data_IF_421231156127
#
_entry.id   IF_421231156127
#
_cell.length_a   1.000
_cell.length_b   1.000
_cell.length_c   1.000
_cell.angle_alpha   90.00
_cell.angle_beta   90.00
_cell.angle_gamma   90.00
#
_symmetry.space_group_name_H-M   'P 1'
#
loop_
_entity.id
_entity.type
_entity.pdbx_description
1 polymer ?
#
# COMPACT_ATOMS: atom_id res chain seq x y z
N UNK A 1 15.81 0.02 7.69
CA UNK A 1 14.61 1.48 7.84
C UNK A 1 15.55 1.88 9.44
N UNK A 2 14.87 1.11 10.42
CA UNK A 2 15.35 1.61 11.69
C UNK A 2 17.14 1.74 12.06
N UNK A 3 17.67 0.98 11.53
CA UNK A 3 19.23 1.66 11.38
C UNK A 3 20.13 2.32 10.55
N UNK A 4 19.22 3.12 9.51
CA UNK A 4 19.76 4.11 8.84
C UNK A 4 18.87 5.23 9.34
N UNK A 5 18.24 5.64 10.77
CA UNK A 5 18.12 6.46 11.72
C UNK A 5 16.37 6.94 11.14
N UNK A 6 15.49 6.25 10.72
CA UNK A 6 14.22 6.56 9.98
C UNK A 6 13.45 5.90 11.44
N UNK A 7 12.13 7.19 11.42
CA UNK A 7 11.00 6.68 12.83
C UNK A 7 10.13 6.32 11.82
N UNK A 8 9.73 4.30 11.95
CA UNK A 8 8.59 3.90 11.69
C UNK A 8 7.16 3.48 12.39
N UNK A 9 6.50 4.30 11.92
CA UNK A 9 5.01 4.32 12.01
C UNK A 9 4.23 3.56 11.19
N UNK A 10 3.38 2.51 12.48
CA UNK A 10 2.31 2.05 11.50
C UNK A 10 0.65 2.41 11.95
N UNK A 11 0.31 2.66 10.15
CA UNK A 11 -0.93 3.07 9.86
C UNK A 11 -1.99 2.42 9.98
N UNK A 12 -2.74 1.83 10.49
CA UNK A 12 -3.76 0.75 9.92
C UNK A 12 -5.47 0.28 9.52
N UNK A 13 -5.99 0.37 9.03
CA UNK A 13 -7.37 0.17 8.88
C UNK A 13 -8.18 -1.07 9.70
N UNK A 14 -8.65 -1.25 10.87
CA UNK A 14 -9.24 -2.36 11.46
C UNK A 14 -10.63 -2.42 11.33
N UNK A 15 -11.20 -2.73 10.05
CA UNK A 15 -12.43 -2.85 10.12
C UNK A 15 -13.15 -4.32 10.60
N UNK A 16 -12.05 -4.85 11.07
CA UNK A 16 -12.75 -6.15 11.47
C UNK A 16 -13.68 -6.09 12.83
N UNK A 17 -13.03 -4.52 13.62
CA UNK A 17 -13.71 -4.38 15.15
C UNK A 17 -14.91 -3.96 15.03
N UNK A 18 -15.40 -3.06 14.11
CA UNK A 18 -16.88 -2.07 13.61
C UNK A 18 -17.42 -3.45 13.61
N UNK A 19 -17.45 -4.28 12.90
CA UNK A 19 -18.04 -5.97 12.16
C UNK A 19 -18.58 -6.41 13.03
N UNK A 20 -17.27 -6.82 14.79
CA UNK A 20 -17.55 -7.87 15.27
C UNK A 20 -16.69 -8.99 15.23
N UNK A 21 -16.44 -9.22 14.21
CA UNK A 21 -14.75 -10.00 14.05
C UNK A 21 -13.77 -10.39 14.97
N UNK A 22 -13.79 -9.03 15.28
CA UNK A 22 -12.65 -9.21 16.64
C UNK A 22 -12.34 -8.12 17.40
N UNK A 23 -12.19 -8.15 18.80
CA UNK A 23 -12.36 -7.29 20.18
C UNK A 23 -11.05 -6.41 19.61
N UNK A 24 -11.33 -5.37 20.68
CA UNK A 24 -10.24 -4.53 20.49
C UNK A 24 -8.72 -4.67 21.14
N UNK A 25 -9.00 -5.47 22.08
CA UNK A 25 -7.83 -6.27 22.98
C UNK A 25 -6.93 -7.14 21.81
N UNK A 26 -8.00 -7.88 21.44
CA UNK A 26 -7.26 -9.06 19.93
C UNK A 26 -6.59 -8.32 19.62
N UNK A 27 -6.98 -7.04 19.23
CA UNK A 27 -6.21 -6.34 18.25
C UNK A 27 -4.93 -6.04 18.80
N UNK A 28 -5.37 -5.11 19.85
CA UNK A 28 -3.56 -5.06 20.51
C UNK A 28 -3.01 -5.84 21.15
N UNK A 29 -3.50 -7.26 21.57
CA UNK A 29 -2.25 -7.85 21.13
C UNK A 29 -1.89 -8.68 20.18
N UNK A 30 -2.04 -8.68 19.14
CA UNK A 30 -1.33 -8.47 18.06
C UNK A 30 -0.55 -7.43 17.55
N UNK A 31 -0.68 -6.22 17.69
CA UNK A 31 -0.24 -5.65 17.57
C UNK A 31 1.13 -5.66 18.55
N UNK A 32 0.99 -5.97 19.84
CA UNK A 32 1.71 -6.29 20.78
C UNK A 32 2.58 -7.23 20.71
N UNK A 33 2.37 -8.44 19.64
CA UNK A 33 2.86 -9.81 19.10
C UNK A 33 4.12 -8.99 18.25
N UNK A 34 3.52 -8.12 17.22
CA UNK A 34 4.09 -8.10 16.47
C UNK A 34 5.17 -6.94 16.62
N UNK A 35 5.16 -5.91 17.83
CA UNK A 35 5.91 -5.09 17.71
C UNK A 35 7.30 -5.70 18.34
N UNK A 36 7.21 -6.56 19.37
CA UNK A 36 8.01 -7.87 19.89
C UNK A 36 8.78 -8.32 18.74
N UNK A 37 8.00 -9.29 17.82
CA UNK A 37 8.90 -10.14 16.92
C UNK A 37 9.93 -9.48 16.14
N UNK A 38 9.60 -7.44 15.84
CA UNK A 38 9.90 -6.70 15.03
C UNK A 38 11.55 -6.42 15.96
N UNK A 39 11.10 -6.22 17.20
CA UNK A 39 12.53 -5.81 18.34
C UNK A 39 13.42 -6.78 18.40
N UNK A 40 12.72 -7.81 18.30
CA UNK A 40 13.70 -9.21 18.40
C UNK A 40 14.63 -9.02 16.95
N UNK A 41 14.57 -8.86 15.74
CA UNK A 41 15.21 -8.47 14.83
C UNK A 41 15.86 -7.34 15.16
N UNK A 42 16.05 -6.03 15.69
CA UNK A 42 16.62 -5.01 15.76
C UNK A 42 15.51 -4.03 15.40
N UNK A 43 14.66 -4.26 14.77
CA UNK A 43 13.48 -3.00 14.28
C UNK A 43 13.25 -2.11 15.54
N UNK A 44 12.49 -1.14 15.12
CA UNK A 44 11.43 -0.18 15.84
C UNK A 44 10.57 0.12 15.38
N UNK A 45 8.89 -0.10 16.16
CA UNK A 45 8.22 0.39 15.42
C UNK A 45 7.76 1.67 16.63
N UNK A 46 8.14 2.92 16.18
CA UNK A 46 7.81 4.01 17.81
C UNK A 46 6.31 3.82 17.78
N UNK A 47 5.02 3.72 16.99
CA UNK A 47 3.73 3.89 17.33
C UNK A 47 2.98 3.07 16.37
N UNK A 48 1.76 2.66 17.17
CA UNK A 48 1.19 1.94 15.37
C UNK A 48 -0.25 3.06 16.11
N UNK A 49 -1.13 3.14 15.17
CA UNK A 49 -2.54 4.12 14.97
C UNK A 49 -3.36 3.10 14.21
N UNK A 50 -4.38 2.95 14.50
CA UNK A 50 -5.29 2.32 14.20
C UNK A 50 -6.87 2.46 13.62
N UNK A 51 -7.57 2.35 13.08
CA UNK A 51 -9.06 3.22 12.73
C UNK A 51 -10.16 1.76 13.08
N UNK A 52 -10.63 1.58 14.44
CA UNK A 52 -11.79 0.64 14.61
C UNK A 52 -12.83 0.60 13.88
N UNK A 53 -13.29 1.74 13.26
CA UNK A 53 -14.75 1.89 12.88
C UNK A 53 -14.68 1.63 11.10
N UNK A 54 -16.28 0.96 11.00
CA UNK A 54 -16.96 0.94 9.87
C UNK A 54 -16.81 2.15 8.89
N UNK A 55 -17.13 1.90 7.29
CA UNK A 55 -17.53 3.11 6.90
C UNK A 55 -18.33 3.91 6.51
N UNK A 56 -19.48 3.30 7.25
CA UNK A 56 -20.62 4.46 7.15
C UNK A 56 -20.46 5.18 8.72
N UNK A 57 -19.17 5.37 9.41
CA UNK A 57 -19.53 6.01 10.82
C UNK A 57 -18.75 7.14 10.77
N UNK A 58 -18.50 7.87 9.73
CA UNK A 58 -17.83 9.12 9.24
C UNK A 58 -17.04 9.21 9.91
N UNK A 59 -15.72 8.87 10.54
CA UNK A 59 -14.61 9.07 11.89
C UNK A 59 -13.22 9.78 10.85
N UNK A 60 -12.57 10.31 11.37
CA UNK A 60 -11.59 11.60 10.80
C UNK A 60 -10.64 10.42 10.28
N UNK A 61 -10.39 9.35 10.98
CA UNK A 61 -9.15 8.85 11.29
C UNK A 61 -8.81 7.69 10.42
N UNK A 62 -9.95 6.96 9.58
CA UNK A 62 -10.04 5.98 8.74
C UNK A 62 -9.96 6.13 6.97
N UNK A 63 -8.77 5.67 6.70
CA UNK A 63 -8.11 5.62 5.37
C UNK A 63 -9.12 5.61 4.56
N UNK A 64 -9.69 6.58 3.40
CA UNK A 64 -8.51 7.31 2.82
C UNK A 64 -8.36 8.51 3.85
N UNK A 65 -8.75 9.16 4.39
CA UNK A 65 -8.71 10.55 5.34
C UNK A 65 -7.33 10.52 6.04
N UNK A 66 -6.38 11.24 6.15
CA UNK A 66 -5.41 11.45 6.38
C UNK A 66 -4.84 11.75 8.59
N UNK A 67 -6.31 11.52 8.96
CA UNK A 67 -6.42 11.66 10.35
C UNK A 67 -5.08 10.84 11.63
N UNK A 68 -5.02 9.90 10.86
CA UNK A 68 -3.97 9.09 11.39
C UNK A 68 -2.60 9.56 11.35
N UNK A 69 -2.89 10.31 10.13
CA UNK A 69 -1.15 11.04 10.20
C UNK A 69 -0.97 11.98 10.67
N UNK A 70 -1.92 12.30 10.18
CA UNK A 70 -1.98 14.05 10.90
C UNK A 70 -1.64 13.52 12.87
N UNK A 71 -2.53 12.64 12.96
CA UNK A 71 -2.27 12.27 14.75
C UNK A 71 -0.71 12.07 14.67
N UNK A 72 -0.32 11.05 13.94
CA UNK A 72 1.28 11.24 13.87
C UNK A 72 2.39 12.40 14.18
N UNK A 73 2.05 13.10 13.02
CA UNK A 73 2.56 14.47 12.94
C UNK A 73 2.59 15.46 14.46
N UNK A 74 1.02 15.04 15.36
CA UNK A 74 0.73 16.46 16.50
C UNK A 74 1.40 15.45 17.66
N UNK A 75 1.24 14.44 17.77
CA UNK A 75 1.58 13.13 18.72
C UNK A 75 2.95 13.63 18.87
N UNK A 76 3.26 13.27 17.78
CA UNK A 76 5.16 12.82 18.14
C UNK A 76 6.11 14.08 17.54
N UNK A 77 5.58 15.19 17.14
CA UNK A 77 6.11 15.90 16.84
C UNK A 77 7.03 15.84 15.86
N UNK A 78 6.60 15.10 14.63
CA UNK A 78 7.01 14.63 13.48
C UNK A 78 7.09 15.72 11.95
N UNK A 79 7.91 15.98 11.52
CA UNK A 79 7.44 16.54 10.11
C UNK A 79 7.50 15.41 9.00
N UNK A 80 6.24 16.04 8.22
CA UNK A 80 5.76 15.18 7.35
C UNK A 80 6.44 15.49 6.15
N UNK A 81 7.16 16.53 5.67
CA UNK A 81 7.26 17.10 4.23
C UNK A 81 8.24 16.07 3.58
N UNK A 82 8.95 15.41 4.04
CA UNK A 82 9.72 14.12 3.73
C UNK A 82 9.45 12.91 4.10
N UNK A 83 8.29 12.90 4.53
CA UNK A 83 7.88 11.26 5.10
C UNK A 83 7.16 10.52 4.13
N UNK A 84 7.57 9.09 4.05
CA UNK A 84 6.88 7.98 2.85
C UNK A 84 5.89 7.32 3.71
N UNK A 85 4.90 7.25 2.93
CA UNK A 85 3.74 6.45 3.56
C UNK A 85 3.25 4.94 2.33
N UNK A 86 3.53 3.84 2.87
CA UNK A 86 3.65 2.64 2.07
C UNK A 86 2.39 1.68 2.10
N UNK A 87 1.47 1.34 1.45
CA UNK A 87 0.60 0.50 1.69
C UNK A 87 -0.07 -0.05 0.15
N UNK A 88 -0.86 -1.36 0.30
CA UNK A 88 -1.23 -2.00 -0.58
C UNK A 88 -2.41 -1.34 -1.38
N UNK A 89 -2.80 -0.21 -0.52
CA UNK A 89 -4.30 0.01 -1.47
C UNK A 89 -4.03 1.30 -1.71
N UNK A 90 -4.91 2.14 -2.53
CA UNK A 90 -4.96 3.45 -3.08
C UNK A 90 -5.66 4.03 -1.86
N UNK A 91 -6.59 3.39 -0.83
CA UNK A 91 -6.83 4.51 0.19
C UNK A 91 -5.41 4.79 1.15
N UNK A 92 -4.40 4.01 0.86
CA UNK A 92 -3.47 4.30 1.54
C UNK A 92 -2.54 5.52 0.79
N UNK A 93 -2.65 5.40 -0.32
CA UNK A 93 -1.91 6.26 -1.49
C UNK A 93 -2.87 7.57 -1.69
N UNK A 94 -3.90 8.19 -1.55
CA UNK A 94 -4.65 8.69 -0.66
C UNK A 94 -4.39 9.58 0.29
N UNK A 95 -4.60 8.93 1.57
CA UNK A 95 -4.20 9.40 2.86
C UNK A 95 -2.96 9.65 3.20
N UNK A 96 -1.79 9.39 1.89
CA UNK A 96 -1.11 9.73 2.20
C UNK A 96 -0.63 10.95 1.71
N UNK A 97 -1.11 11.35 0.67
CA UNK A 97 -1.13 12.54 -0.45
C UNK A 97 -2.11 13.44 0.07
N UNK A 98 -2.93 13.05 0.77
CA UNK A 98 -4.13 14.04 1.57
C UNK A 98 -3.29 14.91 3.18
N UNK A 99 -2.43 14.05 3.58
CA UNK A 99 -1.11 13.86 4.62
C UNK A 99 0.21 14.90 4.23
N UNK A 100 0.02 15.07 2.84
CA UNK A 100 1.59 15.95 2.39
C UNK A 100 2.61 14.94 2.49
N UNK A 101 2.65 13.71 2.48
CA UNK A 101 3.80 12.62 2.50
C UNK A 101 3.80 11.94 0.69
N UNK A 102 4.88 11.82 0.78
CA UNK A 102 4.78 10.65 -0.08
C UNK A 102 4.62 9.33 -0.09
N UNK A 103 4.13 9.00 -1.23
CA UNK A 103 3.09 7.83 -1.25
C UNK A 103 3.53 7.34 -2.41
N UNK A 104 3.85 5.68 -2.16
CA UNK A 104 4.47 4.49 -2.29
C UNK A 104 3.16 3.17 -2.33
N UNK A 105 2.81 2.76 -3.32
CA UNK A 105 2.11 1.73 -3.46
C UNK A 105 2.74 0.42 -3.50
N UNK A 106 2.98 -0.34 -3.07
CA UNK A 106 3.80 -1.76 -2.91
C UNK A 106 2.80 -3.00 -3.92
N UNK A 107 2.84 -3.84 -4.86
CA UNK A 107 2.28 -4.89 -5.60
C UNK A 107 1.68 -6.23 -4.44
N UNK A 108 2.71 -6.23 -3.30
CA UNK A 108 1.97 -6.97 -2.47
C UNK A 108 0.10 -6.69 -1.67
N UNK A 109 0.26 -8.40 -1.13
CA UNK A 109 -1.34 -8.38 -0.63
C UNK A 109 -2.87 -7.67 -1.58
N UNK A 110 -3.28 -6.22 -1.34
CA UNK A 110 -4.07 -5.79 -2.49
C UNK A 110 -3.56 -4.67 -3.46
N UNK A 111 -2.36 -4.71 -3.68
CA UNK A 111 -1.60 -3.74 -4.58
C UNK A 111 -1.62 -3.94 -5.92
N UNK A 112 -1.58 -5.25 -6.64
CA UNK A 112 -1.65 -5.73 -7.94
C UNK A 112 -3.46 -5.21 -8.47
N UNK A 113 -4.22 -5.75 -7.53
CA UNK A 113 -5.94 -5.65 -8.00
C UNK A 113 -6.18 -3.79 -8.07
N UNK A 114 -5.58 -3.65 -6.77
CA UNK A 114 -5.54 -1.86 -6.54
C UNK A 114 -4.94 -0.93 -7.57
N UNK A 115 -3.51 -1.64 -8.21
CA UNK A 115 -2.76 -1.38 -9.40
C UNK A 115 -4.03 -1.08 -10.96
N UNK A 116 -4.54 -2.29 -10.77
CA UNK A 116 -4.85 -2.87 -12.69
C UNK A 116 -6.48 -1.87 -12.12
N UNK A 117 -6.70 -1.62 -10.87
CA UNK A 117 -8.23 -0.81 -10.84
C UNK A 117 -8.13 0.20 -11.18
N UNK A 118 -6.84 0.75 -10.87
CA UNK A 118 -6.82 2.59 -10.69
C UNK A 118 -5.13 2.75 -11.50
N UNK A 119 -5.26 2.28 -12.67
CA UNK A 119 -3.83 2.25 -13.46
C UNK A 119 -4.06 3.53 -14.62
N UNK A 120 -4.91 4.04 -14.33
CA UNK A 120 -5.34 5.26 -14.80
C UNK A 120 -4.70 6.67 -13.95
N UNK A 121 -4.54 5.95 -12.68
CA UNK A 121 -3.82 7.04 -11.90
C UNK A 121 -2.45 6.79 -11.70
N UNK A 122 -2.19 6.09 -12.35
CA UNK A 122 -0.82 5.17 -12.65
C UNK A 122 0.48 6.18 -12.69
N UNK A 123 0.03 7.72 -12.86
CA UNK A 123 1.01 8.50 -13.89
C UNK A 123 1.17 9.93 -12.63
N UNK A 124 0.10 9.29 -11.13
CA UNK A 124 -0.35 10.08 -10.51
C UNK A 124 0.93 10.27 -9.27
N UNK A 125 0.95 11.18 -8.66
CA UNK A 125 2.12 11.56 -7.40
C UNK A 125 2.36 10.61 -6.52
N UNK A 126 2.93 9.44 -7.33
CA UNK A 126 3.03 8.20 -6.32
C UNK A 126 4.09 7.28 -6.97
N UNK A 127 4.57 6.29 -6.00
CA UNK A 127 5.43 5.43 -6.50
C UNK A 127 5.35 4.28 -6.98
N UNK A 128 5.33 2.93 -7.34
CA UNK A 128 4.77 1.82 -7.10
C UNK A 128 5.99 0.75 -7.06
N UNK A 129 6.08 -0.47 -6.19
CA UNK A 129 7.29 -1.42 -5.93
C UNK A 129 6.78 -3.00 -5.44
N UNK A 130 7.48 -3.23 -5.70
CA UNK A 130 6.72 -4.81 -6.10
C UNK A 130 6.44 -5.28 -4.75
N UNK A 131 7.17 -4.49 -3.37
CA UNK A 131 6.87 -5.60 -1.67
C UNK A 131 7.42 -4.10 -1.05
N UNK A 132 7.23 -4.60 0.08
CA UNK A 132 7.85 -3.44 1.35
C UNK A 132 9.50 -3.62 1.12
N UNK A 133 10.41 -4.63 1.29
CA UNK A 133 11.89 -4.45 0.88
C UNK A 133 12.26 -3.35 -0.19
N UNK A 134 11.38 -3.38 -1.27
CA UNK A 134 11.98 -2.81 -2.56
C UNK A 134 11.42 -1.36 -2.01
N UNK A 135 10.57 -1.29 -1.58
CA UNK A 135 10.02 0.17 -1.09
C UNK A 135 11.04 0.86 -0.09
N UNK A 136 11.61 0.24 1.02
CA UNK A 136 12.12 0.35 1.78
C UNK A 136 14.01 0.70 1.39
N UNK A 137 14.26 0.04 0.15
CA UNK A 137 15.55 0.48 -0.59
C UNK A 137 15.27 1.65 -1.00
N UNK A 138 14.07 2.14 -1.82
CA UNK A 138 13.99 3.28 -2.84
C UNK A 138 14.31 4.41 -1.88
N UNK A 139 13.52 4.35 -0.20
CA UNK A 139 13.50 5.14 0.73
C UNK A 139 15.32 5.04 1.14
N UNK A 140 15.58 4.19 1.42
CA UNK A 140 17.09 4.43 1.94
C UNK A 140 18.11 5.24 0.93
N UNK A 141 18.16 4.96 -0.23
CA UNK A 141 18.61 6.07 -1.47
C UNK A 141 17.66 7.00 -2.08
N UNK A 142 17.12 7.74 -0.87
CA UNK A 142 16.33 8.70 -1.36
C UNK A 142 15.61 9.14 -2.46
N UNK A 143 15.39 8.00 -3.21
CA UNK A 143 14.57 8.26 -4.37
C UNK A 143 12.91 7.99 -4.38
N UNK A 144 12.73 8.19 -3.13
CA UNK A 144 11.03 8.57 -3.21
C UNK A 144 10.46 9.78 -3.39
N UNK A 145 11.18 10.48 -3.78
CA UNK A 145 10.62 12.22 -4.52
C UNK A 145 10.42 11.44 -6.01
N UNK A 146 9.16 11.59 -6.37
CA UNK A 146 8.18 11.08 -7.73
C UNK A 146 8.63 12.76 -8.56
N UNK A 147 9.77 12.14 -9.34
CA UNK A 147 10.24 13.04 -10.28
C UNK A 147 9.47 13.46 -11.97
N UNK A 148 8.72 12.70 -11.66
CA UNK A 148 8.27 12.42 -13.03
C UNK A 148 8.88 11.24 -13.81
N UNK A 149 10.03 10.68 -13.38
CA UNK A 149 10.71 9.62 -14.09
C UNK A 149 10.85 8.18 -13.01
N UNK A 150 10.11 7.19 -13.74
CA UNK A 150 9.98 6.22 -13.70
C UNK A 150 11.37 5.18 -13.53
N UNK A 151 11.25 4.74 -12.49
CA UNK A 151 12.98 3.60 -12.04
C UNK A 151 12.46 2.56 -12.91
N UNK A 152 13.69 1.84 -13.70
CA UNK A 152 13.58 0.79 -14.62
C UNK A 152 12.91 -0.40 -13.66
N UNK A 153 12.73 -0.31 -12.42
CA UNK A 153 11.70 -1.75 -12.23
C UNK A 153 10.91 -0.92 -11.66
N UNK A 154 10.43 0.15 -11.62
CA UNK A 154 8.89 0.86 -11.67
C UNK A 154 7.97 0.66 -13.44
N UNK A 155 9.18 0.69 -14.54
CA UNK A 155 8.99 0.20 -15.64
C UNK A 155 8.66 -1.29 -15.71
N UNK A 156 9.49 -2.16 -15.26
CA UNK A 156 9.00 -3.79 -15.70
C UNK A 156 7.75 -3.65 -14.31
N UNK A 157 7.70 -3.35 -13.69
CA UNK A 157 5.96 -2.98 -12.68
C UNK A 157 5.15 -3.06 -13.92
N UNK A 158 5.12 -1.80 -14.44
CA UNK A 158 4.14 -1.39 -15.62
C UNK A 158 4.21 -2.72 -16.89
N UNK A 159 5.50 -2.86 -17.03
CA UNK A 159 5.38 -3.98 -18.04
C UNK A 159 5.08 -5.26 -18.23
N UNK A 160 4.94 -5.58 -17.15
CA UNK A 160 4.30 -6.87 -16.09
C UNK A 160 2.07 -6.79 -16.71
N UNK A 161 1.95 -5.37 -16.30
CA UNK A 161 0.89 -5.38 -16.38
C UNK A 161 0.02 -4.97 -17.92
N UNK A 162 0.91 -4.62 -18.60
CA UNK A 162 0.75 -4.61 -20.34
C UNK A 162 0.39 -5.90 -20.39
N UNK A 163 1.44 -6.80 -19.72
CA UNK A 163 1.39 -8.26 -20.43
C UNK A 163 0.11 -9.41 -20.12
N UNK A 164 -0.07 -8.07 -18.40
CA UNK A 164 -1.45 -9.22 -17.92
C UNK A 164 -2.71 -8.54 -18.63
N UNK A 165 -2.65 -6.90 -18.75
CA UNK A 165 -4.04 -6.54 -19.76
C UNK A 165 -3.83 -7.18 -21.04
N UNK A 166 -2.53 -7.93 -22.00
CA UNK A 166 -2.63 -8.24 -23.59
C UNK A 166 -3.52 -9.81 -23.18
N UNK A 167 -2.68 -10.92 -22.24
CA UNK A 167 -3.23 -11.77 -21.40
C UNK A 167 -5.05 -11.32 -21.42
N UNK A 168 -5.09 -10.79 -20.42
CA UNK A 168 -6.83 -10.51 -20.52
C UNK A 168 -7.52 -10.34 -21.52
N UNK A 169 -6.94 -9.84 -22.59
CA UNK A 169 -7.84 -8.96 -23.97
C UNK A 169 -7.75 -10.48 -24.98
N UNK A 170 -6.94 -11.53 -24.33
CA UNK A 170 -7.13 -12.58 -24.85
C UNK A 170 -8.19 -13.92 -24.35
N UNK A 171 -7.90 -13.60 -23.08
CA UNK A 171 -9.22 -14.26 -21.98
C UNK A 171 -10.28 -14.00 -22.27
N UNK A 172 -10.79 -12.52 -22.63
CA UNK A 172 -12.15 -11.72 -22.96
C UNK A 172 -12.64 -12.23 -24.79
N UNK A 173 -11.64 -12.15 -25.15
CA UNK A 173 -11.61 -12.40 -27.16
C UNK A 173 -11.72 -14.03 -27.12
N UNK A 174 -12.88 -14.54 -27.04
CA UNK A 174 -13.22 -16.08 -27.75
C UNK A 174 -11.84 -16.86 -27.89
N UNK A 175 -11.84 -17.65 -27.00
CA UNK A 175 -11.67 -19.24 -27.02
C UNK A 175 -12.64 -20.35 -27.41
N UNK A 176 -13.96 -19.44 -27.61
CA UNK A 176 -15.29 -20.28 -28.36
C UNK A 176 -15.31 -20.53 -29.74
N UNK A 177 -14.27 -19.95 -30.48
CA UNK A 177 -14.76 -19.42 -31.69
C UNK A 177 -13.18 -20.02 -32.59
N UNK A 178 -12.51 -20.87 -31.81
CA UNK A 178 -10.98 -21.05 -32.61
C UNK A 178 -10.50 -22.87 -32.65
N UNK A 179 -11.96 -23.59 -32.36
CA UNK A 179 -11.93 -24.75 -32.23
C UNK A 179 -12.80 -25.61 -33.06
N UNK A 180 -13.31 -24.86 -34.45
CA UNK A 180 -13.93 -25.99 -35.34
C UNK A 180 -12.83 -26.92 -35.56
N UNK A 181 -12.30 -28.03 -34.98
CA UNK A 181 -11.98 -29.17 -35.76
C UNK A 181 -12.74 -29.39 -37.23
N UNK A 182 -12.02 -29.70 -37.98
CA UNK A 182 -13.02 -29.80 -39.46
C UNK A 182 -13.05 -31.25 -39.33
N UNK A 183 -14.53 -31.86 -39.31
CA UNK A 183 -15.22 -32.94 -39.85
C UNK A 183 -14.34 -33.53 -41.10
N UNK A 184 -13.74 -34.45 -40.67
CA UNK A 184 -13.12 -35.33 -41.51
C UNK A 184 -14.20 -36.20 -41.83
N UNK A 185 -14.12 -36.29 -43.65
CA UNK A 185 -14.46 -36.93 -44.35
C UNK A 185 -14.82 -38.29 -44.50
#
# INVERSE_FOLDING_TARGET
>A
LTQAGHRIIVCTNQAAVARGHVSIETVEEIHSRMLAEIAELGGVIEKVYYCPHGKDENCLCRKPRPGMLLRARDELGIDLSDAVFIGDSMTDVQAGLAAGVHSILVLTGLGIEQFRNHHHEADGPFRVTLNLRHAAEIVLQGLHLHTGTQTTLERACYSILDISKYLDSLTSTSIRDQVALPSEV
#
